data_IF_397684819982
#
_entry.id   IF_397684819982
#
_cell.length_a   1.000
_cell.length_b   1.000
_cell.length_c   1.000
_cell.angle_alpha   90.00
_cell.angle_beta   90.00
_cell.angle_gamma   90.00
#
_symmetry.space_group_name_H-M   'P 1'
#
loop_
_entity.id
_entity.type
_entity.pdbx_description
1 polymer ?
#
# COMPACT_ATOMS: atom_id res chain seq x y z
N UNK A 1 -5.97 -9.95 -4.10
CA UNK A 1 -7.31 -9.02 -4.65
C UNK A 1 -7.03 -9.90 -6.46
N UNK A 2 -8.45 -10.73 -7.04
CA UNK A 2 -8.82 -10.97 -8.35
C UNK A 2 -8.01 -9.93 -9.25
N UNK A 3 -8.35 -8.57 -9.06
CA UNK A 3 -8.06 -7.08 -9.67
C UNK A 3 -6.89 -6.49 -9.45
N UNK A 4 -5.72 -7.25 -8.48
CA UNK A 4 -4.38 -6.76 -8.35
C UNK A 4 -3.61 -6.97 -9.58
N UNK A 5 -2.28 -5.87 -9.94
CA UNK A 5 -2.01 -5.81 -10.88
C UNK A 5 -0.60 -7.00 -10.35
N UNK A 6 0.69 -7.60 -11.06
CA UNK A 6 1.27 -8.09 -10.49
C UNK A 6 2.72 -8.12 -11.36
N UNK A 7 3.76 -8.22 -10.77
CA UNK A 7 4.90 -8.49 -12.04
C UNK A 7 6.02 -7.14 -11.53
N UNK A 8 7.44 -7.24 -12.34
CA UNK A 8 8.68 -6.53 -11.65
C UNK A 8 8.60 -5.06 -11.59
N UNK A 9 7.06 -4.49 -11.66
CA UNK A 9 7.24 -3.55 -11.93
C UNK A 9 5.94 -2.87 -10.12
N UNK A 10 6.24 -3.84 -9.67
CA UNK A 10 5.35 -3.89 -8.53
C UNK A 10 5.83 -3.42 -7.20
N UNK A 11 6.45 -2.41 -6.50
CA UNK A 11 6.98 -2.48 -5.35
C UNK A 11 6.85 -2.83 -4.13
N UNK A 12 5.70 -2.99 -3.85
CA UNK A 12 4.78 -2.95 -2.54
C UNK A 12 3.54 -3.58 -2.70
N UNK A 13 2.93 -4.49 -2.21
CA UNK A 13 1.97 -5.15 -1.59
C UNK A 13 1.61 -4.60 -0.41
N UNK A 14 0.40 -4.04 -0.21
CA UNK A 14 -0.46 -4.02 1.07
C UNK A 14 -1.83 -4.22 1.27
N UNK A 15 -2.65 -3.96 2.56
CA UNK A 15 -4.22 -4.28 2.27
C UNK A 15 -4.71 -3.96 0.77
N UNK A 16 -5.51 -3.93 -0.12
CA UNK A 16 -6.34 -3.89 -0.67
C UNK A 16 -7.84 -4.10 -0.68
N UNK A 17 -8.08 -4.98 0.22
CA UNK A 17 -9.49 -5.40 0.03
C UNK A 17 -10.25 -5.39 1.47
N UNK A 18 -11.45 -4.99 1.30
CA UNK A 18 -12.49 -4.78 2.59
C UNK A 18 -11.78 -3.47 3.01
N UNK A 19 -11.56 -2.74 3.05
CA UNK A 19 -10.37 -1.55 3.65
C UNK A 19 -11.65 -0.33 4.23
N UNK A 20 -12.02 -0.18 5.36
CA UNK A 20 -13.16 0.39 6.10
C UNK A 20 -12.78 1.83 6.03
N UNK A 21 -13.48 2.86 5.26
CA UNK A 21 -12.77 3.99 5.25
C UNK A 21 -13.88 4.83 5.34
N UNK A 22 -13.65 6.38 5.56
CA UNK A 22 -14.66 7.45 5.28
C UNK A 22 -15.41 7.40 3.96
N UNK A 23 -16.22 7.92 3.20
CA UNK A 23 -17.10 8.21 2.19
C UNK A 23 -17.45 9.26 1.79
N UNK A 24 -17.84 9.70 0.40
CA UNK A 24 -18.34 11.05 0.50
C UNK A 24 -19.44 11.89 0.66
N UNK A 25 -20.33 10.56 1.42
CA UNK A 25 -21.70 11.17 2.33
C UNK A 25 -21.11 11.27 3.66
N UNK A 26 -21.44 12.58 4.03
CA UNK A 26 -21.00 12.99 5.33
C UNK A 26 -21.08 12.05 6.47
N UNK A 27 -20.38 11.71 7.17
CA UNK A 27 -20.14 10.90 8.24
C UNK A 27 -20.97 9.54 8.18
N UNK A 28 -20.75 9.00 6.51
CA UNK A 28 -20.79 7.63 6.57
C UNK A 28 -19.65 6.87 6.63
N UNK A 29 -19.15 5.56 6.62
CA UNK A 29 -18.22 4.67 6.58
C UNK A 29 -18.79 3.89 5.70
N UNK A 30 -17.48 3.20 4.58
CA UNK A 30 -18.30 2.32 3.79
C UNK A 30 -17.03 1.44 3.47
N UNK A 31 -16.70 -0.08 2.89
CA UNK A 31 -15.61 -0.89 2.57
C UNK A 31 -15.37 -0.51 1.30
N UNK A 32 -13.84 -0.30 0.74
CA UNK A 32 -13.38 -0.43 -0.24
C UNK A 32 -12.71 -1.30 -0.30
N UNK A 33 -12.50 -1.78 -2.53
CA UNK A 33 -11.32 -2.51 -2.97
C UNK A 33 -10.90 -1.97 -4.12
N UNK A 34 -9.60 -2.09 -4.07
CA UNK A 34 -9.08 -1.75 -4.71
C UNK A 34 -7.45 -1.35 -4.59
N UNK A 35 -6.63 -1.31 -5.72
CA UNK A 35 -4.93 -1.03 -5.67
C UNK A 35 -5.19 0.47 -5.38
N UNK A 36 -6.16 1.26 -5.38
CA UNK A 36 -6.56 2.94 -4.89
C UNK A 36 -6.29 2.98 -3.39
N UNK A 37 -6.98 1.73 -2.51
CA UNK A 37 -6.83 1.90 -1.38
C UNK A 37 -5.60 1.60 -0.40
N UNK A 38 -4.59 0.40 -1.43
CA UNK A 38 -3.66 0.37 -0.96
C UNK A 38 -2.33 1.50 -0.99
N UNK A 39 -2.50 2.04 -2.18
CA UNK A 39 -1.68 3.31 -2.21
C UNK A 39 -1.96 4.60 -1.66
N UNK A 40 -3.11 4.77 -0.96
CA UNK A 40 -3.32 5.72 0.10
C UNK A 40 -2.74 4.84 1.47
N UNK A 41 -2.84 3.84 1.73
CA UNK A 41 -1.88 3.21 3.07
C UNK A 41 -0.72 3.87 2.47
N UNK A 42 0.05 3.24 1.43
CA UNK A 42 1.87 3.59 1.12
C UNK A 42 2.02 4.93 1.68
N UNK A 43 1.00 5.59 1.05
CA UNK A 43 1.46 6.79 1.34
C UNK A 43 1.25 7.97 2.66
N UNK A 44 0.35 7.34 3.59
CA UNK A 44 0.06 7.63 4.97
C UNK A 44 1.63 7.08 5.96
N UNK A 45 2.09 5.91 5.42
CA UNK A 45 3.48 5.24 6.12
C UNK A 45 4.16 6.15 5.44
N UNK A 46 4.50 6.51 4.33
CA UNK A 46 5.56 7.29 3.77
C UNK A 46 5.74 9.22 4.53
N UNK A 47 4.43 8.81 4.99
CA UNK A 47 4.07 10.91 6.19
C UNK A 47 4.42 10.45 7.14
N UNK A 48 4.24 9.38 7.45
CA UNK A 48 4.65 8.75 8.87
C UNK A 48 5.95 8.82 9.27
N UNK A 49 6.84 8.06 7.79
CA UNK A 49 8.13 7.82 8.05
C UNK A 49 8.88 9.24 7.71
N UNK A 50 8.38 10.32 6.94
CA UNK A 50 8.69 11.63 6.36
C UNK A 50 8.53 12.80 7.97
N UNK A 51 7.57 12.36 8.56
CA UNK A 51 7.33 13.39 9.86
C UNK A 51 8.12 12.75 10.94
N UNK A 52 9.04 12.09 11.01
CA UNK A 52 10.31 11.49 11.64
C UNK A 52 11.77 12.34 11.10
N UNK A 53 11.44 12.62 10.06
CA UNK A 53 12.78 13.13 9.35
C UNK A 53 12.06 13.80 8.44
N UNK A 54 11.99 15.43 8.53
CA UNK A 54 11.47 16.07 7.16
C UNK A 54 12.44 16.23 6.23
N UNK A 55 14.01 15.89 6.15
CA UNK A 55 15.13 16.22 5.51
C UNK A 55 15.39 14.78 4.80
N UNK A 56 14.79 13.78 4.74
CA UNK A 56 14.98 12.33 3.99
C UNK A 56 14.74 12.33 2.81
N UNK A 57 15.67 12.36 1.94
CA UNK A 57 15.77 11.90 0.64
C UNK A 57 14.45 11.07 -0.15
N UNK A 58 14.30 10.88 -1.28
CA UNK A 58 13.35 9.82 -1.68
C UNK A 58 14.14 8.67 -1.90
N UNK A 59 15.20 8.33 -1.98
CA UNK A 59 15.91 7.08 -2.07
C UNK A 59 16.22 6.52 -0.36
N UNK A 60 16.30 7.36 0.43
CA UNK A 60 16.19 7.03 2.01
C UNK A 60 14.72 6.44 2.32
N UNK A 61 14.04 7.37 1.76
CA UNK A 61 12.38 6.98 2.14
C UNK A 61 12.21 5.49 1.21
N UNK A 62 12.82 5.39 0.48
CA UNK A 62 12.62 4.14 -0.79
C UNK A 62 13.19 3.00 0.22
N UNK A 63 14.38 3.20 0.92
CA UNK A 63 15.33 2.33 1.66
C UNK A 63 14.55 1.97 2.47
N UNK A 64 13.60 3.02 3.53
CA UNK A 64 12.94 2.45 4.76
C UNK A 64 11.85 1.74 4.78
N UNK A 65 11.12 2.05 3.59
CA UNK A 65 9.83 1.57 3.28
C UNK A 65 10.02 -0.04 2.71
N UNK A 66 11.21 -0.56 2.08
CA UNK A 66 11.95 -1.71 1.72
C UNK A 66 12.02 -2.40 3.00
N UNK A 67 12.81 -1.60 4.13
CA UNK A 67 12.88 -2.52 5.20
C UNK A 67 11.34 -2.95 6.10
N UNK A 68 10.59 -1.69 6.05
CA UNK A 68 9.17 -2.18 6.53
C UNK A 68 8.26 -2.86 6.40
N UNK A 69 8.59 -2.96 4.45
CA UNK A 69 7.95 -4.19 4.06
C UNK A 69 8.61 -5.62 4.69
N UNK A 70 9.23 -5.91 5.28
CA UNK A 70 9.77 -6.93 5.65
C UNK A 70 8.82 -8.24 5.42
N UNK A 71 9.39 -9.34 4.33
CA UNK A 71 8.89 -10.39 3.92
C UNK A 71 7.47 -10.78 3.68
N UNK A 72 6.44 -9.58 3.53
CA UNK A 72 5.80 -10.56 3.28
C UNK A 72 5.96 -11.01 1.76
N UNK A 73 6.04 -11.99 1.45
CA UNK A 73 6.24 -12.54 0.15
C UNK A 73 4.78 -12.91 0.04
N UNK A 74 5.27 -12.42 -1.70
CA UNK A 74 3.14 -12.27 -2.36
C UNK A 74 2.90 -13.85 -2.33
N UNK A 75 2.19 -14.27 -2.20
CA UNK A 75 1.21 -15.49 -2.13
C UNK A 75 0.91 -15.05 -3.75
N UNK A 76 1.89 -15.68 -4.51
CA UNK A 76 1.93 -14.96 -5.88
C UNK A 76 0.78 -16.61 -6.20
N UNK A 77 0.09 -15.90 -6.45
CA UNK A 77 -1.30 -17.49 -6.72
C UNK A 77 -0.80 -18.30 -8.06
N UNK A 78 -0.36 -19.47 -8.17
CA UNK A 78 0.20 -20.64 -9.10
C UNK A 78 -0.49 -19.68 -10.40
N UNK A 79 0.40 -19.04 -11.38
CA UNK A 79 -0.21 -19.26 -12.94
C UNK A 79 -0.98 -20.09 -13.39
N UNK A 80 -1.93 -19.90 -13.53
CA UNK A 80 -2.91 -21.38 -14.44
C UNK A 80 -2.97 -20.23 -15.47
N UNK A 81 -2.88 -21.40 -16.53
CA UNK A 81 -2.67 -21.24 -18.06
C UNK A 81 -3.81 -21.28 -18.56
#
# INVERSE_FOLDING_TARGET
>A
LKRSNYGKCVDLYTYGKNIKTTTYSRRKYGFISGTSASAAIVSGMCALVLSQNHHMSLDQLNTVLWKLAGSVRPQIPPYIP
#
